data_IF_326316634855
#
_entry.id   IF_326316634855
#
_cell.length_a   1.000
_cell.length_b   1.000
_cell.length_c   1.000
_cell.angle_alpha   90.00
_cell.angle_beta   90.00
_cell.angle_gamma   90.00
#
_symmetry.space_group_name_H-M   'P 1'
#
loop_
_entity.id
_entity.type
_entity.pdbx_description
1 polymer ?
#
# COMPACT_ATOMS: atom_id res chain seq x y z
N UNK A 1 -1.11 26.33 -7.68
CA UNK A 1 0.75 26.58 -7.42
C UNK A 1 1.25 25.23 -7.02
N UNK A 2 2.19 24.58 -7.62
CA UNK A 2 2.57 23.54 -7.33
C UNK A 2 4.22 23.66 -6.88
N UNK A 3 4.19 23.62 -5.61
CA UNK A 3 5.43 23.94 -4.71
C UNK A 3 6.56 23.13 -5.61
N UNK A 4 7.92 23.59 -5.05
CA UNK A 4 9.04 22.72 -5.42
C UNK A 4 8.70 21.20 -5.28
N UNK A 5 9.03 20.47 -6.35
CA UNK A 5 8.89 19.02 -6.49
C UNK A 5 10.30 18.73 -5.53
N UNK A 6 9.99 18.39 -4.24
CA UNK A 6 10.80 17.86 -2.92
C UNK A 6 11.15 16.73 -3.82
N UNK A 7 12.70 16.43 -4.28
CA UNK A 7 13.07 15.41 -4.99
C UNK A 7 13.49 14.46 -3.44
N UNK A 8 12.70 13.31 -2.90
CA UNK A 8 13.29 12.44 -2.11
C UNK A 8 14.36 11.29 -2.80
N UNK A 9 15.48 11.50 -1.82
CA UNK A 9 16.17 10.40 -1.90
C UNK A 9 16.11 9.68 -1.19
N UNK A 10 16.15 8.21 -1.75
CA UNK A 10 16.35 6.65 -0.96
C UNK A 10 18.03 5.92 -1.25
N UNK A 11 17.89 5.38 -0.50
CA UNK A 11 19.79 4.73 -0.92
C UNK A 11 19.63 3.78 -2.05
N UNK A 12 20.51 3.56 -3.12
CA UNK A 12 20.44 2.32 -3.92
C UNK A 12 19.88 0.84 -3.20
N UNK A 13 19.11 0.93 -4.33
CA UNK A 13 18.24 -0.73 -3.90
C UNK A 13 19.29 -1.86 -3.30
N UNK A 14 20.41 -1.89 -3.92
CA UNK A 14 21.85 -3.03 -3.34
C UNK A 14 22.19 -2.59 -2.16
N UNK A 15 21.68 -1.45 -1.18
CA UNK A 15 21.71 -1.48 0.05
C UNK A 15 20.64 -2.12 0.67
N UNK A 16 19.38 -2.25 0.19
CA UNK A 16 18.58 -3.39 1.27
C UNK A 16 18.98 -4.76 1.61
N UNK A 17 18.74 -5.06 2.72
CA UNK A 17 19.12 -6.61 3.42
C UNK A 17 18.25 -7.93 2.81
N UNK A 18 18.89 -9.03 2.61
CA UNK A 18 18.23 -10.06 2.17
C UNK A 18 16.63 -10.27 2.28
N UNK A 19 16.16 -9.51 3.12
CA UNK A 19 14.60 -9.73 3.00
C UNK A 19 13.95 -8.66 2.61
N UNK A 20 14.64 -7.43 1.89
CA UNK A 20 14.15 -6.04 1.12
C UNK A 20 14.81 -5.01 2.06
N UNK A 21 14.24 -4.56 3.38
CA UNK A 21 14.70 -3.70 4.17
C UNK A 21 15.84 -2.81 3.63
N UNK A 22 14.91 -1.39 3.41
CA UNK A 22 15.97 -0.37 2.94
C UNK A 22 16.67 1.05 3.56
N UNK A 23 15.78 1.04 3.97
CA UNK A 23 15.76 2.35 5.11
C UNK A 23 14.55 2.54 6.40
N UNK A 24 15.11 4.16 7.57
CA UNK A 24 14.29 3.30 8.24
C UNK A 24 14.20 5.05 8.40
N UNK A 25 13.10 5.78 9.00
CA UNK A 25 12.53 6.58 9.35
C UNK A 25 12.36 7.57 8.30
N UNK A 26 12.07 8.81 8.64
CA UNK A 26 11.51 10.09 7.65
C UNK A 26 9.68 10.40 7.88
N UNK A 27 8.99 10.00 7.37
CA UNK A 27 8.14 10.77 7.07
C UNK A 27 6.95 9.87 6.02
N UNK A 28 5.36 10.04 5.88
CA UNK A 28 4.71 9.48 4.75
C UNK A 28 4.21 10.88 3.88
N UNK A 29 5.20 11.81 3.75
CA UNK A 29 4.61 12.80 2.52
C UNK A 29 4.27 12.62 0.91
N UNK A 30 3.52 13.22 0.62
CA UNK A 30 2.80 12.73 -0.61
C UNK A 30 4.35 12.36 -1.69
N UNK A 31 5.15 13.30 -1.89
CA UNK A 31 6.09 13.41 -2.24
C UNK A 31 6.99 12.33 -2.18
N UNK A 32 7.35 12.22 -0.62
CA UNK A 32 8.29 10.94 -0.40
C UNK A 32 7.92 9.30 -0.90
N UNK A 33 6.55 9.28 -0.55
CA UNK A 33 5.86 8.51 -1.04
C UNK A 33 5.78 7.78 -2.77
N UNK A 34 5.75 9.05 -3.15
CA UNK A 34 6.03 8.63 -4.60
C UNK A 34 7.68 8.85 -5.21
N UNK A 35 8.00 9.40 -4.57
CA UNK A 35 9.53 9.28 -5.16
C UNK A 35 10.15 7.46 -4.35
N UNK A 36 9.53 6.76 -3.44
CA UNK A 36 9.88 5.86 -3.14
C UNK A 36 9.04 4.47 -4.27
N UNK A 37 7.80 4.99 -4.28
CA UNK A 37 7.04 4.04 -5.58
C UNK A 37 7.53 3.94 -7.17
N UNK A 38 8.18 4.94 -7.22
CA UNK A 38 8.69 5.20 -8.90
C UNK A 38 9.84 4.49 -8.59
N UNK A 39 10.20 4.23 -7.46
CA UNK A 39 11.83 3.69 -7.10
C UNK A 39 11.46 2.04 -7.00
N UNK A 40 10.47 1.48 -6.76
CA UNK A 40 9.86 0.30 -6.13
C UNK A 40 10.04 -0.22 -4.99
N UNK A 41 10.16 0.91 -4.11
CA UNK A 41 10.35 1.00 -2.47
C UNK A 41 8.69 1.29 -2.03
N UNK A 42 8.42 0.80 -0.89
CA UNK A 42 7.23 0.82 0.09
C UNK A 42 7.36 0.96 1.15
N UNK A 43 6.50 1.93 2.24
CA UNK A 43 6.51 1.82 3.66
C UNK A 43 5.56 0.70 4.23
N UNK A 44 6.27 0.12 5.35
CA UNK A 44 5.45 -1.17 6.07
C UNK A 44 5.97 -1.52 6.97
N UNK A 45 5.02 -1.30 8.17
CA UNK A 45 5.34 -0.96 9.72
C UNK A 45 4.23 -1.40 10.30
N UNK A 46 4.54 -1.46 11.94
CA UNK A 46 3.76 -1.55 12.47
C UNK A 46 3.44 -0.37 13.37
N UNK A 47 2.13 -0.33 14.37
CA UNK A 47 2.12 0.84 15.41
C UNK A 47 3.45 0.56 16.68
N UNK A 48 4.39 1.62 16.87
CA UNK A 48 5.41 1.69 17.74
C UNK A 48 6.64 1.68 17.36
N UNK A 49 6.35 0.88 15.90
CA UNK A 49 7.26 0.97 14.73
C UNK A 49 8.19 1.89 14.13
N UNK A 50 9.26 2.60 14.30
CA UNK A 50 9.45 3.95 12.90
C UNK A 50 8.85 3.60 11.76
N UNK A 51 9.06 4.67 11.00
CA UNK A 51 9.02 3.64 9.21
C UNK A 51 9.93 2.99 8.89
N UNK A 52 9.69 2.05 7.96
CA UNK A 52 10.39 0.87 7.58
C UNK A 52 9.75 1.34 6.04
N UNK A 53 11.29 1.34 4.98
CA UNK A 53 11.17 0.76 3.90
C UNK A 53 11.97 0.24 3.34
N UNK A 54 10.97 -0.72 2.05
CA UNK A 54 11.27 -1.98 1.71
C UNK A 54 11.32 -2.29 0.64
N UNK A 55 12.04 -2.99 -0.01
CA UNK A 55 12.54 -3.59 -1.53
C UNK A 55 12.79 -4.86 -1.53
N UNK A 56 12.15 -5.64 -0.99
CA UNK A 56 12.35 -7.49 -1.16
C UNK A 56 12.74 -8.07 -2.99
N UNK A 57 13.82 -8.74 -3.01
CA UNK A 57 14.08 -9.50 -3.89
C UNK A 57 14.15 -10.96 -3.49
N UNK A 58 13.15 -11.80 -4.19
CA UNK A 58 12.31 -11.80 -5.28
C UNK A 58 11.09 -10.72 -4.72
N UNK A 59 10.94 -9.72 -5.49
CA UNK A 59 9.59 -9.36 -5.72
C UNK A 59 8.21 -10.02 -6.37
N UNK A 60 7.28 -10.02 -5.14
CA UNK A 60 6.10 -10.50 -5.70
C UNK A 60 5.20 -10.20 -6.83
N UNK A 61 4.93 -10.46 -7.70
CA UNK A 61 4.19 -9.56 -8.98
C UNK A 61 2.71 -10.53 -9.44
N UNK A 62 1.87 -9.71 -9.74
CA UNK A 62 0.63 -10.50 -10.33
C UNK A 62 0.47 -10.20 -11.80
N UNK A 63 0.96 -11.09 -12.91
CA UNK A 63 0.25 -11.05 -14.37
C UNK A 63 -1.09 -10.25 -14.36
N UNK A 64 -1.76 -9.56 -14.90
CA UNK A 64 -3.46 -9.73 -15.34
C UNK A 64 -4.12 -10.88 -15.79
N UNK A 65 -3.05 -11.37 -17.37
CA UNK A 65 -3.61 -12.34 -17.94
C UNK A 65 -3.33 -13.76 -17.16
N UNK A 66 -2.23 -13.92 -16.79
CA UNK A 66 -1.99 -14.82 -15.54
C UNK A 66 -2.98 -15.02 -14.41
N UNK A 67 -3.79 -14.37 -14.18
CA UNK A 67 -4.68 -13.97 -12.89
C UNK A 67 -5.96 -15.69 -12.83
N UNK A 68 -5.45 -16.83 -12.02
CA UNK A 68 -6.49 -17.93 -11.83
C UNK A 68 -7.78 -17.67 -11.43
N UNK A 69 -9.01 -17.31 -11.81
CA UNK A 69 -10.27 -17.67 -11.55
C UNK A 69 -10.81 -18.81 -11.17
N UNK A 70 -10.79 -19.28 -9.99
CA UNK A 70 -11.43 -20.36 -9.85
C UNK A 70 -13.20 -20.98 -10.28
N UNK A 71 -13.46 -22.30 -10.47
CA UNK A 71 -14.99 -22.49 -10.78
C UNK A 71 -15.87 -21.75 -9.54
N UNK A 72 -15.44 -22.01 -8.19
CA UNK A 72 -16.43 -21.77 -7.41
C UNK A 72 -16.48 -20.01 -7.63
N UNK A 73 -15.15 -19.48 -7.31
CA UNK A 73 -15.52 -17.85 -7.23
C UNK A 73 -16.25 -17.16 -8.86
N UNK A 74 -15.82 -17.86 -9.76
CA UNK A 74 -16.65 -17.63 -11.07
C UNK A 74 -18.09 -17.25 -10.77
N UNK A 75 -18.37 -18.43 -10.10
CA UNK A 75 -19.80 -18.90 -9.52
C UNK A 75 -20.51 -17.75 -8.48
N UNK A 76 -19.59 -17.60 -7.41
CA UNK A 76 -20.03 -16.85 -6.66
C UNK A 76 -20.26 -15.29 -6.94
N UNK A 77 -19.34 -14.70 -8.20
CA UNK A 77 -19.12 -13.60 -8.86
C UNK A 77 -20.34 -13.34 -9.79
N UNK A 78 -21.06 -14.30 -10.52
CA UNK A 78 -21.97 -14.53 -10.93
C UNK A 78 -23.43 -14.05 -10.18
N UNK A 79 -23.50 -14.60 -9.14
CA UNK A 79 -24.84 -14.83 -8.62
C UNK A 79 -25.45 -13.74 -7.00
N UNK A 80 -24.07 -13.62 -6.56
CA UNK A 80 -24.21 -12.69 -5.15
C UNK A 80 -24.62 -11.55 -5.84
N UNK A 81 -24.71 -10.80 -6.74
CA UNK A 81 -25.23 -9.36 -6.61
C UNK A 81 -24.01 -8.13 -6.58
N UNK A 82 -22.96 -8.72 -6.89
CA UNK A 82 -21.97 -7.41 -6.70
C UNK A 82 -21.71 -6.31 -7.52
N UNK A 83 -21.61 -5.13 -7.24
CA UNK A 83 -21.33 -4.01 -7.44
C UNK A 83 -20.05 -3.87 -7.61
N UNK A 84 -19.37 -3.37 -8.41
CA UNK A 84 -17.53 -3.41 -8.74
C UNK A 84 -17.86 -1.53 -8.77
N UNK A 85 -17.18 -1.17 -8.72
CA UNK A 85 -17.14 0.47 -8.75
C UNK A 85 -15.31 0.88 -8.40
N UNK A 86 -14.63 2.05 -8.92
CA UNK A 86 -13.83 2.37 -9.10
C UNK A 86 -13.74 3.81 -8.30
N UNK A 87 -13.02 4.18 -7.40
CA UNK A 87 -12.93 5.58 -6.81
C UNK A 87 -13.72 6.79 -5.97
N UNK A 88 -14.66 5.46 -5.59
CA UNK A 88 -15.87 5.88 -4.93
C UNK A 88 -16.02 6.21 -3.56
N UNK A 89 -15.44 4.85 -2.61
CA UNK A 89 -15.32 5.49 -1.07
C UNK A 89 -13.62 4.80 -1.04
N UNK A 90 -12.88 5.68 -1.14
CA UNK A 90 -11.59 5.48 -0.97
C UNK A 90 -11.03 5.30 0.60
N UNK A 91 -11.92 6.31 1.02
CA UNK A 91 -11.77 6.34 2.89
C UNK A 91 -12.22 5.24 3.33
N UNK A 92 -13.13 4.86 2.85
CA UNK A 92 -14.38 3.72 3.44
C UNK A 92 -13.34 2.35 2.89
N UNK A 93 -13.22 2.18 2.01
CA UNK A 93 -11.86 1.05 1.23
C UNK A 93 -10.58 0.89 2.92
N UNK A 94 -9.99 1.60 2.76
CA UNK A 94 -8.89 1.55 3.85
C UNK A 94 -8.66 1.39 4.70
N UNK A 95 -10.12 2.19 5.69
CA UNK A 95 -10.26 1.61 6.79
C UNK A 95 -10.88 0.17 7.01
N UNK A 96 -11.80 -0.33 5.64
CA UNK A 96 -12.13 -2.24 5.76
C UNK A 96 -10.98 -2.67 6.25
N UNK A 97 -10.15 -2.70 5.62
CA UNK A 97 -8.09 -2.66 5.01
C UNK A 97 -7.70 -2.91 6.42
N UNK A 98 -8.03 -1.61 7.06
CA UNK A 98 -7.01 -1.36 8.44
C UNK A 98 -7.57 -2.46 9.87
N UNK A 99 -9.24 -3.02 9.70
CA UNK A 99 -9.94 -3.29 10.71
C UNK A 99 -8.95 -4.88 11.34
N UNK A 100 -8.99 -4.95 12.61
CA UNK A 100 -8.88 -6.72 13.05
C UNK A 100 -9.46 -7.77 12.23
N UNK A 101 -8.61 -8.68 12.09
CA UNK A 101 -8.68 -9.90 11.64
C UNK A 101 -9.13 -10.98 12.21
N UNK A 102 -10.42 -12.01 12.27
CA UNK A 102 -10.55 -12.64 13.39
C UNK A 102 -9.77 -13.76 13.37
N UNK A 103 -8.64 -14.05 12.62
CA UNK A 103 -7.41 -15.02 12.50
C UNK A 103 -5.96 -14.46 13.39
N UNK A 104 -5.91 -13.21 13.90
CA UNK A 104 -5.02 -12.28 14.10
C UNK A 104 -5.74 -11.83 15.62
N UNK A 105 -4.94 -12.63 16.86
CA UNK A 105 -5.45 -11.70 18.08
C UNK A 105 -5.08 -10.50 18.15
N UNK A 106 -6.09 -9.62 18.14
CA UNK A 106 -6.94 -8.07 18.86
C UNK A 106 -5.31 -7.13 18.48
N UNK A 107 -4.29 -7.91 17.25
CA UNK A 107 -3.24 -6.66 16.96
C UNK A 107 -3.73 -5.87 15.80
N UNK A 108 -5.02 -5.77 14.87
CA UNK A 108 -5.03 -4.89 14.17
C UNK A 108 -4.07 -5.31 12.67
N UNK A 109 -3.63 -4.18 11.93
CA UNK A 109 -3.02 -4.81 10.75
C UNK A 109 -2.03 -3.53 11.02
N UNK A 110 -1.25 -4.07 9.54
CA UNK A 110 0.07 -2.39 9.71
C UNK A 110 -0.68 -1.05 8.91
N UNK A 111 -1.74 -1.08 8.69
CA UNK A 111 -2.30 0.44 8.32
C UNK A 111 -2.82 0.98 9.31
N UNK A 112 -2.01 1.65 9.82
CA UNK A 112 -2.17 2.83 10.69
C UNK A 112 -2.46 3.96 10.27
N UNK A 113 -3.21 4.35 11.54
CA UNK A 113 -3.90 6.19 11.13
C UNK A 113 -3.00 6.93 10.56
N UNK A 114 -1.59 6.65 10.69
CA UNK A 114 -0.50 7.59 9.57
C UNK A 114 -0.77 7.12 8.16
N UNK A 115 -1.13 5.66 8.20
CA UNK A 115 -0.74 5.24 6.76
C UNK A 115 -1.80 6.05 6.38
N UNK A 116 -3.19 5.68 6.57
CA UNK A 116 -4.66 6.14 6.56
C UNK A 116 -4.73 7.20 5.75
N UNK A 117 -4.17 8.46 6.72
CA UNK A 117 -4.07 9.86 6.48
C UNK A 117 -3.15 9.74 5.51
N UNK A 118 -1.77 9.39 4.85
CA UNK A 118 -1.12 9.59 4.10
C UNK A 118 -1.90 9.17 2.68
N UNK A 119 -2.45 8.12 2.64
CA UNK A 119 -2.48 7.95 1.43
C UNK A 119 -4.43 7.99 1.46
N UNK A 120 -5.26 8.78 2.06
CA UNK A 120 -5.98 9.21 1.68
C UNK A 120 -5.54 10.65 1.09
N UNK A 121 -4.81 11.40 1.35
CA UNK A 121 -4.17 12.50 0.75
C UNK A 121 -3.75 12.06 -0.82
N UNK A 122 -2.96 11.05 -0.87
CA UNK A 122 -2.77 10.41 -2.37
C UNK A 122 -3.83 10.08 -3.31
N UNK A 123 -5.04 9.43 -2.80
CA UNK A 123 -6.20 9.46 -3.34
C UNK A 123 -6.53 11.00 -3.71
N UNK A 124 -6.56 11.60 -3.23
CA UNK A 124 -6.66 13.22 -3.25
C UNK A 124 -6.14 13.97 -4.21
N UNK A 125 -5.59 13.69 -4.48
CA UNK A 125 -4.03 14.12 -5.19
C UNK A 125 -4.11 13.35 -6.44
N UNK A 126 -5.01 12.10 -6.70
CA UNK A 126 -5.17 11.44 -8.21
C UNK A 126 -3.88 10.08 -8.23
N UNK A 127 -3.57 9.80 -7.19
CA UNK A 127 -2.44 8.88 -7.13
C UNK A 127 -2.76 7.83 -6.58
N UNK A 128 -3.14 7.25 -5.75
CA UNK A 128 -4.15 6.03 -5.13
C UNK A 128 -5.44 6.23 -5.56
N UNK A 129 -5.46 4.69 -5.77
CA UNK A 129 -7.25 4.28 -6.10
C UNK A 129 -7.81 3.02 -5.55
N UNK A 130 -9.12 2.98 -5.07
CA UNK A 130 -9.64 1.96 -4.35
C UNK A 130 -10.62 1.65 -5.70
#
# INVERSE_FOLDING_TARGET
MSGPVEHYTFPPLEAATPEGLLAVGGDLSSGRLLSAYRRGIFPWYSTGQPILWWSPDPRTVLYPDALKISRSLKKTLRHRGYRVTSDQYFSGVIQACAKPRERNDDSGTWITPEMIKAYTTLNESGYAHS
#
